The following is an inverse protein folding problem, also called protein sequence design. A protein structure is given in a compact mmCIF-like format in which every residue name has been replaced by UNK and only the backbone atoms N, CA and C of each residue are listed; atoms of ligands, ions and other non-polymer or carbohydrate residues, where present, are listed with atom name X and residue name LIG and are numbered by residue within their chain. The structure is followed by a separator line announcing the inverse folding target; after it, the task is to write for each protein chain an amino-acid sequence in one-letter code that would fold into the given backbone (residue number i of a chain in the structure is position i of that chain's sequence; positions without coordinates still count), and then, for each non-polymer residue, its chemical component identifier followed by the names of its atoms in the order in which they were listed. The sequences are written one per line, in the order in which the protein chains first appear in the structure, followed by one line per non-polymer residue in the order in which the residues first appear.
data_IF_960081128970
#
_entry.id   IF_960081128970
#
_cell.length_a   1.000
_cell.length_b   1.000
_cell.length_c   1.000
_cell.angle_alpha   90.00
_cell.angle_beta   90.00
_cell.angle_gamma   90.00
#
_symmetry.space_group_name_H-M   'P 1'
#
loop_
_entity.id
_entity.type
_entity.pdbx_description
1 polymer ?
#
# COMPACT_ATOMS: atom_id res chain seq x y z
N UNK A 1 20.97 -14.73 -18.56
CA UNK A 1 20.30 -14.15 -19.27
C UNK A 1 19.78 -13.24 -18.49
N UNK A 2 20.15 -12.01 -18.21
CA UNK A 2 19.61 -11.26 -17.43
C UNK A 2 18.24 -10.88 -17.74
N UNK A 3 17.26 -11.02 -16.54
CA UNK A 3 16.01 -9.85 -16.54
C UNK A 3 16.20 -9.14 -16.19
N UNK A 4 15.71 -8.16 -16.94
CA UNK A 4 16.09 -6.91 -16.15
C UNK A 4 14.83 -6.69 -15.48
N UNK A 5 15.21 -5.76 -14.78
CA UNK A 5 14.44 -5.57 -13.23
C UNK A 5 13.31 -4.53 -14.44
N UNK A 6 12.07 -4.94 -14.06
CA UNK A 6 10.86 -4.82 -14.62
C UNK A 6 10.17 -3.60 -13.98
N UNK A 7 10.59 -2.05 -14.27
CA UNK A 7 9.68 -1.23 -13.38
C UNK A 7 8.46 -1.43 -13.71
N UNK A 8 7.97 -1.47 -12.46
CA UNK A 8 6.05 -1.75 -12.56
C UNK A 8 5.75 -0.32 -12.62
N UNK A 9 5.16 -0.16 -13.93
CA UNK A 9 4.78 0.99 -14.48
C UNK A 9 3.36 0.49 -15.28
N UNK A 10 1.81 1.48 -14.30
CA UNK A 10 0.73 1.59 -14.21
C UNK A 10 0.43 2.87 -15.06
N UNK A 11 -0.77 3.54 -16.33
CA UNK A 11 -0.97 4.48 -17.05
C UNK A 11 0.49 5.54 -17.16
N UNK A 12 1.28 4.99 -17.24
CA UNK A 12 2.51 5.42 -17.62
C UNK A 12 3.56 6.04 -16.42
N UNK A 13 2.92 5.89 -15.64
CA UNK A 13 3.54 6.02 -13.98
C UNK A 13 4.10 4.93 -13.01
N UNK A 14 4.67 5.29 -12.81
CA UNK A 14 5.63 3.92 -11.15
C UNK A 14 4.32 3.72 -10.32
N UNK A 15 4.13 2.25 -10.77
CA UNK A 15 3.51 2.16 -9.59
C UNK A 15 4.27 0.70 -8.57
N UNK A 16 3.02 1.16 -7.56
CA UNK A 16 3.57 0.28 -6.24
C UNK A 16 2.84 -1.41 -6.83
N UNK A 17 3.89 -2.55 -6.59
CA UNK A 17 3.37 -3.75 -6.71
C UNK A 17 3.52 -4.95 -5.05
N UNK A 18 2.48 -5.66 -4.66
CA UNK A 18 3.03 -6.48 -4.09
C UNK A 18 1.95 -7.55 -4.19
N UNK A 19 1.83 -8.45 -2.76
CA UNK A 19 1.03 -9.38 -2.74
C UNK A 19 0.28 -8.78 -1.41
N UNK A 20 -1.01 -8.38 -0.85
CA UNK A 20 -1.22 -7.83 -0.19
C UNK A 20 -3.08 -8.07 -0.09
N UNK A 21 -3.45 -7.59 0.97
CA UNK A 21 -4.88 -8.52 1.40
C UNK A 21 -5.38 -7.21 0.58
N UNK A 22 -6.33 -7.52 -0.24
CA UNK A 22 -6.86 -6.42 -1.10
C UNK A 22 -9.02 -6.54 -0.85
N UNK A 23 -10.00 -5.80 -1.39
CA UNK A 23 -11.15 -5.96 -1.41
C UNK A 23 -11.36 -4.95 -2.34
N UNK A 24 -12.32 -5.00 -3.13
CA UNK A 24 -13.12 -4.70 -3.90
C UNK A 24 -14.49 -4.04 -3.38
N UNK A 25 -15.42 -2.94 -3.09
CA UNK A 25 -16.41 -3.07 -2.27
C UNK A 25 -17.15 -1.80 -3.09
N UNK A 26 -17.88 -2.42 -3.75
CA UNK A 26 -18.78 -1.79 -4.52
C UNK A 26 -19.69 -0.75 -3.64
N UNK A 27 -20.07 0.42 -4.49
CA UNK A 27 -20.74 1.74 -3.56
C UNK A 27 -22.01 1.90 -4.52
N UNK A 28 -22.59 3.48 -4.49
CA UNK A 28 -24.01 3.66 -4.97
C UNK A 28 -23.78 4.42 -6.25
N UNK A 29 -24.05 4.51 -6.99
CA UNK A 29 -23.99 5.72 -7.89
C UNK A 29 -25.13 6.60 -7.77
N UNK A 30 -24.55 8.50 -7.87
CA UNK A 30 -23.06 8.84 -7.48
C UNK A 30 -22.31 8.36 -6.27
N UNK A 31 -20.99 8.21 -5.96
CA UNK A 31 -20.27 8.78 -5.02
C UNK A 31 -20.70 10.10 -4.29
N UNK A 32 -21.08 9.23 -2.94
CA UNK A 32 -21.50 10.57 -1.68
C UNK A 32 -20.11 11.47 -1.61
N UNK A 33 -19.95 12.93 -1.82
CA UNK A 33 -19.44 13.97 -1.38
C UNK A 33 -18.21 13.76 0.03
N UNK A 34 -19.69 13.79 0.72
CA UNK A 34 -19.19 13.26 2.44
C UNK A 34 -18.47 12.06 2.55
N UNK A 35 -18.57 11.24 1.77
CA UNK A 35 -17.67 9.74 1.97
C UNK A 35 -16.45 9.83 1.39
N UNK A 36 -16.29 10.61 0.21
CA UNK A 36 -15.31 10.82 -0.59
C UNK A 36 -14.09 11.50 0.39
N UNK A 37 -14.76 12.70 1.04
CA UNK A 37 -14.12 13.53 2.30
C UNK A 37 -13.35 12.91 2.77
N UNK A 38 -14.15 11.84 3.90
CA UNK A 38 -13.48 11.21 4.88
C UNK A 38 -12.77 10.33 4.53
N UNK A 39 -13.12 9.61 2.82
CA UNK A 39 -12.04 9.00 3.00
C UNK A 39 -10.65 9.46 2.83
N UNK A 40 -11.13 10.44 1.80
CA UNK A 40 -9.51 11.21 1.70
C UNK A 40 -8.25 11.34 3.26
N UNK A 41 -8.67 12.15 4.31
CA UNK A 41 -8.15 12.08 5.77
C UNK A 41 -7.68 11.12 6.25
N UNK A 42 -8.71 9.85 6.09
CA UNK A 42 -8.05 8.71 6.41
C UNK A 42 -6.74 8.16 5.67
N UNK A 43 -6.89 8.43 4.14
CA UNK A 43 -6.14 8.10 3.45
C UNK A 43 -4.52 8.30 3.45
N UNK A 44 -4.66 9.71 3.85
CA UNK A 44 -4.15 10.59 4.07
C UNK A 44 -3.17 10.09 5.59
N UNK A 45 -3.77 9.85 6.40
CA UNK A 45 -3.65 9.47 7.88
C UNK A 45 -2.50 7.80 7.47
N UNK A 46 -3.45 7.28 7.04
CA UNK A 46 -2.95 5.83 6.42
C UNK A 46 -1.55 5.74 5.58
N UNK A 47 -1.17 6.77 4.62
CA UNK A 47 -0.23 6.62 3.80
C UNK A 47 1.02 7.35 4.67
N UNK A 48 0.81 8.27 5.92
CA UNK A 48 1.64 8.92 6.11
C UNK A 48 2.45 7.90 7.75
N UNK A 49 1.43 7.62 8.23
CA UNK A 49 1.80 6.33 9.03
C UNK A 49 2.60 5.09 8.06
N UNK A 50 2.43 4.74 6.79
CA UNK A 50 3.12 3.77 6.28
C UNK A 50 4.53 4.54 6.15
N UNK A 51 4.75 5.37 5.72
CA UNK A 51 5.78 6.05 5.93
C UNK A 51 6.75 6.47 6.64
N UNK A 52 6.36 6.77 7.44
CA UNK A 52 6.97 6.94 9.01
C UNK A 52 7.40 5.53 9.35
N UNK A 53 6.65 4.46 9.02
CA UNK A 53 6.90 3.16 9.15
C UNK A 53 7.99 2.78 8.36
N UNK A 54 8.32 2.82 7.11
CA UNK A 54 9.12 2.87 5.96
C UNK A 54 10.41 3.35 6.00
N UNK A 55 10.38 4.51 7.06
CA UNK A 55 11.87 5.51 7.11
C UNK A 55 12.65 4.83 8.12
N UNK A 56 12.04 3.61 9.16
CA UNK A 56 12.75 2.90 10.18
C UNK A 56 13.94 1.92 9.27
N UNK A 57 13.65 1.46 8.14
CA UNK A 57 14.66 0.83 7.21
C UNK A 57 15.92 1.30 6.95
N UNK A 58 15.57 2.51 7.07
CA UNK A 58 17.22 3.11 6.60
C UNK A 58 17.81 3.64 8.14
N UNK A 59 18.86 2.56 8.83
CA UNK A 59 19.68 2.72 9.83
C UNK A 59 20.54 3.75 9.01
N UNK A 60 20.63 4.96 8.92
CA UNK A 60 21.51 5.93 9.21
C UNK A 60 22.45 5.72 10.20
N UNK A 61 23.49 5.48 9.96
CA UNK A 61 24.61 4.85 11.28
C UNK A 61 24.57 5.76 12.43
N UNK A 62 23.88 5.43 13.56
CA UNK A 62 23.13 6.66 14.62
C UNK A 62 24.91 7.05 15.09
N UNK A 63 25.04 8.15 15.11
CA UNK A 63 26.23 8.70 15.71
C UNK A 63 26.58 8.15 17.13
N UNK A 64 27.73 7.17 17.33
CA UNK A 64 27.71 6.29 18.54
C UNK A 64 28.13 7.52 20.12
N UNK A 65 28.31 8.50 19.35
CA UNK A 65 28.92 9.61 20.38
C UNK A 65 27.99 10.36 20.49
N UNK A 66 26.44 10.54 20.14
CA UNK A 66 25.47 11.30 20.96
C UNK A 66 24.94 11.05 22.01
N UNK A 67 25.17 11.35 23.25
CA UNK A 67 24.07 11.17 24.19
C UNK A 67 23.06 10.62 24.17
N UNK A 68 22.55 9.35 25.21
CA UNK A 68 21.73 8.76 25.28
C UNK A 68 21.14 7.64 24.13
N UNK A 69 22.03 7.83 22.58
CA UNK A 69 21.97 7.00 21.73
C UNK A 69 21.96 5.50 21.79
N UNK A 70 22.21 5.12 22.95
CA UNK A 70 22.03 3.41 23.49
C UNK A 70 20.59 3.39 23.97
N UNK A 71 20.11 4.33 24.72
CA UNK A 71 18.63 4.31 25.37
C UNK A 71 17.54 4.49 24.51
N UNK A 72 18.01 5.17 23.47
CA UNK A 72 17.10 5.74 22.27
C UNK A 72 16.73 4.39 21.34
N UNK A 73 17.72 3.73 21.09
CA UNK A 73 17.88 2.58 20.25
C UNK A 73 17.11 1.52 20.85
N UNK A 74 17.38 1.27 22.04
CA UNK A 74 16.66 0.10 22.93
C UNK A 74 15.26 1.00 22.97
N UNK A 75 15.26 1.82 23.46
CA UNK A 75 13.24 2.37 23.49
C UNK A 75 12.71 1.67 22.24
N UNK A 76 13.38 2.32 20.40
CA UNK A 76 12.95 1.59 19.23
C UNK A 76 12.44 0.65 19.16
N UNK A 77 13.42 -0.24 19.48
CA UNK A 77 13.80 -2.10 19.73
C UNK A 77 12.02 -2.40 20.57
N UNK A 78 11.84 -1.65 21.57
CA UNK A 78 10.51 -1.89 22.36
C UNK A 78 9.12 -1.43 21.82
N UNK A 79 9.42 -0.58 21.13
CA UNK A 79 8.56 0.31 19.82
C UNK A 79 7.89 -0.84 18.62
N UNK A 80 9.05 -0.92 18.54
CA UNK A 80 8.80 -1.90 16.89
C UNK A 80 7.87 -3.43 17.95
N UNK A 81 8.74 -4.05 19.01
CA UNK A 81 8.04 -4.94 19.29
C UNK A 81 6.51 -5.06 19.78
N UNK A 82 6.34 -3.52 20.36
CA UNK A 82 4.33 -3.48 20.41
C UNK A 82 4.04 -3.23 19.37
N UNK A 83 4.42 -2.72 18.19
CA UNK A 83 3.97 -2.64 16.40
C UNK A 83 3.75 -4.02 16.29
N UNK A 84 4.73 -4.45 16.28
CA UNK A 84 4.69 -6.29 16.02
C UNK A 84 3.29 -6.91 16.43
N UNK A 85 3.33 -6.72 17.74
CA UNK A 85 1.94 -7.63 18.89
C UNK A 85 1.26 -6.60 18.30
N UNK A 86 0.86 -5.25 18.78
CA UNK A 86 -0.72 -4.87 17.79
C UNK A 86 -0.85 -5.41 16.60
N UNK A 87 0.24 -5.73 15.74
CA UNK A 87 -0.22 -5.83 14.22
C UNK A 87 -0.65 -7.36 14.56
N UNK A 88 -0.14 -8.24 15.36
CA UNK A 88 -0.77 -9.76 15.32
C UNK A 88 -2.81 -9.76 15.94
N UNK A 89 -2.33 -8.67 16.84
CA UNK A 89 -3.65 -8.44 17.50
C UNK A 89 -4.73 -8.05 17.04
N UNK A 90 -4.26 -7.22 15.94
CA UNK A 90 -5.28 -6.46 14.54
C UNK A 90 -5.51 -7.96 13.49
N UNK A 91 -4.54 -8.31 12.94
CA UNK A 91 -4.67 -9.49 12.48
C UNK A 91 -5.83 -10.64 13.08
N UNK A 92 -5.43 -10.93 14.18
CA UNK A 92 -6.27 -11.80 14.72
C UNK A 92 -8.01 -11.16 15.03
N UNK A 93 -7.99 -9.95 15.63
CA UNK A 93 -9.32 -9.25 16.16
C UNK A 93 -10.58 -8.65 14.56
N UNK A 94 -9.27 -8.61 13.88
CA UNK A 94 -10.23 -8.06 12.15
C UNK A 94 -9.63 -8.90 11.26
N UNK A 95 -10.60 -9.71 10.51
CA UNK A 95 -10.44 -10.64 9.73
C UNK A 95 -10.13 -10.06 8.57
N UNK A 96 -8.91 -9.70 8.03
CA UNK A 96 -8.55 -9.18 6.16
C UNK A 96 -8.81 -10.07 5.59
N UNK A 97 -9.02 -8.94 4.01
CA UNK A 97 -9.30 -9.84 2.86
C UNK A 97 -8.08 -10.94 2.73
N UNK A 98 -8.29 -12.04 1.93
CA UNK A 98 -6.96 -13.13 1.30
C UNK A 98 -5.89 -12.05 0.57
N UNK A 99 -4.72 -12.35 0.91
CA UNK A 99 -3.89 -12.18 0.45
C UNK A 99 -4.12 -11.81 -1.44
N UNK A 100 -3.79 -10.91 -1.98
CA UNK A 100 -3.91 -11.09 -3.45
C UNK A 100 -2.59 -10.30 -4.55
N UNK A 101 -1.91 -10.51 -5.35
CA UNK A 101 -1.33 -9.67 -6.60
C UNK A 101 -2.14 -8.25 -6.52
N UNK A 102 -1.47 -7.23 -5.89
CA UNK A 102 -2.06 -6.56 -7.09
C UNK A 102 -1.03 -5.43 -7.31
N UNK A 103 -1.13 -4.36 -7.95
CA UNK A 103 -0.33 -3.46 -9.19
C UNK A 103 -1.54 -2.10 -8.52
N UNK A 104 -0.90 -0.74 -7.87
CA UNK A 104 -1.59 0.85 -8.10
C UNK A 104 -0.76 1.62 -8.61
N UNK A 105 -1.04 2.91 -8.85
CA UNK A 105 -1.05 4.19 -8.42
C UNK A 105 -1.74 5.33 -8.32
N UNK A 106 -1.47 6.82 -8.35
CA UNK A 106 -2.85 7.26 -8.18
C UNK A 106 -3.99 7.15 -9.40
N UNK A 107 -3.35 6.97 -10.86
CA UNK A 107 -4.35 6.84 -11.33
C UNK A 107 -5.24 5.64 -11.67
N UNK A 108 -4.73 4.44 -11.33
CA UNK A 108 -5.75 3.11 -11.09
C UNK A 108 -4.71 2.14 -10.38
N UNK A 109 -5.59 0.83 -10.80
CA UNK A 109 -5.04 -0.53 -9.75
C UNK A 109 -5.17 -1.76 -10.64
N UNK A 110 -4.77 -2.44 -10.68
CA UNK A 110 -4.37 -3.55 -11.27
C UNK A 110 -4.73 -4.95 -10.07
N UNK A 111 -5.34 -5.63 -9.66
CA UNK A 111 -5.64 -6.96 -8.85
C UNK A 111 -6.29 -8.27 -8.88
N UNK A 112 -5.52 -9.20 -8.69
CA UNK A 112 -6.14 -10.64 -8.15
C UNK A 112 -7.55 -10.94 -7.95
N UNK A 113 -8.45 -10.88 -8.94
CA UNK A 113 -9.97 -11.19 -8.22
C UNK A 113 -10.18 -12.34 -7.84
N UNK A 114 -10.83 -12.32 -7.07
CA UNK A 114 -12.00 -14.05 -6.67
C UNK A 114 -13.49 -13.84 -7.03
N UNK A 115 -13.43 -15.13 -7.87
CA UNK A 115 -15.09 -15.08 -8.44
C UNK A 115 -16.28 -15.02 -6.65
N UNK A 116 -17.10 -14.68 -7.43
CA UNK A 116 -17.61 -13.94 -8.76
C UNK A 116 -16.85 -12.44 -8.78
N UNK A 117 -16.67 -12.03 -9.69
CA UNK A 117 -15.84 -10.49 -10.26
C UNK A 117 -16.58 -9.67 -10.52
N UNK A 118 -16.61 -8.46 -10.00
CA UNK A 118 -17.10 -7.52 -9.89
C UNK A 118 -17.70 -6.93 -11.49
N UNK A 119 -18.96 -6.41 -11.59
CA UNK A 119 -19.44 -6.45 -12.85
C UNK A 119 -18.40 -5.28 -14.06
N UNK A 120 -18.56 -5.31 -14.56
CA UNK A 120 -17.61 -4.14 -15.84
C UNK A 120 -18.35 -2.75 -15.65
N UNK A 121 -17.34 -1.39 -15.69
CA UNK A 121 -18.22 -0.41 -15.62
C UNK A 121 -18.47 -0.39 -13.65
N UNK A 122 -18.60 -0.93 -13.06
CA UNK A 122 -19.34 -0.95 -11.47
C UNK A 122 -18.01 0.07 -10.68
N UNK A 123 -19.00 1.24 -10.24
CA UNK A 123 -18.18 2.13 -8.96
C UNK A 123 -17.84 1.08 -7.92
N UNK A 124 -16.83 1.55 -6.74
CA UNK A 124 -16.95 1.32 -5.70
C UNK A 124 -15.49 1.96 -5.48
N UNK A 125 -14.54 1.22 -4.35
CA UNK A 125 -13.48 1.17 -3.69
C UNK A 125 -12.22 0.58 -3.54
N UNK A 126 -11.19 0.31 -4.04
CA UNK A 126 -10.55 -0.70 -3.84
C UNK A 126 -9.73 -0.23 -2.31
N UNK A 127 -10.24 -1.60 -1.45
CA UNK A 127 -9.46 -1.06 -0.08
C UNK A 127 -8.04 -2.26 -0.09
N UNK A 128 -6.98 -1.81 0.48
CA UNK A 128 -5.55 -2.12 -0.08
C UNK A 128 -5.22 -1.97 1.61
N UNK A 129 -4.79 -3.26 1.92
CA UNK A 129 -4.16 -3.05 3.95
C UNK A 129 -2.46 -3.06 3.53
N UNK A 130 -2.06 -2.28 3.64
CA UNK A 130 -0.30 -1.84 3.19
C UNK A 130 0.84 -2.42 4.21
N UNK A 131 -0.11 -2.45 5.25
CA UNK A 131 0.93 -3.04 6.68
C UNK A 131 0.15 -3.29 8.08
N UNK A 132 0.41 -4.47 8.87
CA UNK A 132 0.08 -5.30 10.11
C UNK A 132 -0.51 -4.43 10.41
N UNK A 133 0.52 -3.18 11.21
CA UNK A 133 0.14 -2.69 12.78
C UNK A 133 -1.24 -1.55 11.94
N UNK A 134 -1.35 -1.13 11.06
CA UNK A 134 -1.96 -0.26 10.03
C UNK A 134 -3.32 -0.89 10.17
N UNK A 135 -4.35 -0.32 11.19
CA UNK A 135 -5.74 -0.79 10.81
C UNK A 135 -6.67 -0.62 9.88
N UNK A 136 -6.43 0.63 9.16
CA UNK A 136 -7.34 1.22 8.32
C UNK A 136 -6.30 0.99 6.86
N UNK A 137 -7.66 -0.11 5.93
CA UNK A 137 -7.16 0.28 4.63
C UNK A 137 -7.05 1.59 3.90
N UNK A 138 -6.09 1.66 2.61
CA UNK A 138 -6.25 2.44 2.01
C UNK A 138 -7.01 1.98 0.87
N UNK A 139 -7.81 3.26 0.99
CA UNK A 139 -9.42 3.62 0.12
C UNK A 139 -9.10 4.35 -0.95
N UNK A 140 -9.00 3.74 -2.30
CA UNK A 140 -8.94 4.57 -3.59
C UNK A 140 -10.70 3.95 -3.86
N UNK A 141 -11.18 5.09 -4.96
CA UNK A 141 -12.39 5.37 -5.35
C UNK A 141 -12.44 5.24 -6.74
N UNK A 142 -12.83 4.26 -7.39
CA UNK A 142 -12.67 4.14 -8.71
C UNK A 142 -13.98 3.19 -10.10
N UNK A 143 -14.24 2.70 -10.62
CA UNK A 143 -14.68 2.53 -11.61
C UNK A 143 -13.51 0.78 -12.45
N UNK A 144 -14.82 -0.39 -12.55
CA UNK A 144 -13.77 -1.18 -12.98
C UNK A 144 -13.52 -0.93 -14.57
N UNK A 145 -12.83 -1.23 -15.05
CA UNK A 145 -12.07 -0.96 -16.22
C UNK A 145 -12.13 -1.97 -17.21
N UNK A 146 -11.85 -3.20 -16.39
CA UNK A 146 -11.83 -4.77 -17.78
C UNK A 146 -11.67 -6.09 -16.04
N UNK A 147 -12.70 -6.89 -16.33
CA UNK A 147 -12.00 -8.00 -15.83
C UNK A 147 -12.15 -9.50 -16.80
N UNK A 148 -10.46 -9.64 -16.56
CA UNK A 148 -10.40 -10.80 -17.77
C UNK A 148 -10.97 -12.02 -17.14
N UNK A 149 -10.83 -13.42 -18.12
CA UNK A 149 -11.06 -14.72 -17.39
C UNK A 149 -9.73 -15.51 -16.33
N UNK A 150 -9.07 -14.87 -16.32
CA UNK A 150 -8.02 -15.57 -15.41
C UNK A 150 -8.24 -14.73 -14.01
N UNK A 151 -9.51 -13.46 -13.95
CA UNK A 151 -9.60 -12.87 -12.61
C UNK A 151 -8.40 -12.00 -12.36
N UNK A 152 -7.96 -11.11 -13.82
CA UNK A 152 -7.15 -9.89 -13.00
C UNK A 152 -8.49 -8.76 -13.24
N UNK A 153 -8.36 -7.85 -12.11
CA UNK A 153 -8.75 -6.76 -12.31
C UNK A 153 -8.62 -5.49 -12.92
N UNK A 154 -9.09 -4.67 -13.50
CA UNK A 154 -8.64 -3.76 -13.53
C UNK A 154 -9.36 -2.84 -13.15
N UNK A 155 -9.33 -1.70 -12.35
CA UNK A 155 -10.00 -0.26 -12.02
C UNK A 155 -9.07 1.12 -12.63
N UNK A 156 -9.88 1.97 -12.86
CA UNK A 156 -9.16 3.14 -13.07
C UNK A 156 -9.86 4.18 -11.80
N UNK A 157 -9.23 4.64 -11.33
CA UNK A 157 -9.48 5.75 -9.90
C UNK A 157 -10.06 6.86 -10.51
N UNK A 158 -11.14 7.31 -9.52
CA UNK A 158 -10.85 8.86 -9.74
C UNK A 158 -9.67 9.65 -8.89
N UNK A 159 -9.37 10.71 -9.77
CA UNK A 159 -8.13 11.39 -8.92
C UNK A 159 -8.20 12.00 -7.51
N UNK A 160 -7.48 10.55 -6.52
CA UNK A 160 -7.09 11.22 -5.50
C UNK A 160 -7.23 12.76 -4.22
N UNK A 161 -6.75 13.72 -5.07
CA UNK A 161 -6.09 14.65 -4.93
C UNK A 161 -4.66 14.90 -5.11
N UNK A 162 -4.05 15.97 -4.77
CA UNK A 162 -2.56 15.76 -5.45
C UNK A 162 -1.71 15.61 -4.18
N UNK A 163 -1.85 15.60 -2.55
CA UNK A 163 -1.01 15.22 -1.23
C UNK A 163 -1.47 13.81 -1.59
N UNK A 164 -2.63 13.03 -1.56
CA UNK A 164 -2.47 11.23 -1.94
C UNK A 164 -1.87 10.92 -3.06
N UNK A 165 -1.97 11.52 -3.63
CA UNK A 165 -0.55 11.03 -5.25
C UNK A 165 0.60 11.04 -4.78
N UNK A 166 1.12 12.16 -4.56
CA UNK A 166 2.28 12.70 -3.89
C UNK A 166 3.01 11.41 -3.09
N UNK A 167 2.11 11.07 -2.39
CA UNK A 167 2.61 9.73 -1.30
C UNK A 167 2.56 8.31 -1.82
N UNK A 168 1.50 8.50 -2.59
CA UNK A 168 1.50 7.31 -3.30
C UNK A 168 2.92 6.71 -4.42
N UNK A 169 3.09 8.15 -4.84
CA UNK A 169 4.11 8.01 -5.82
C UNK A 169 5.46 7.88 -5.04
N UNK A 170 5.34 8.42 -3.54
CA UNK A 170 6.67 8.25 -2.77
C UNK A 170 6.66 6.77 -2.23
N UNK A 171 5.50 6.21 -2.44
CA UNK A 171 5.29 4.45 -1.70
C UNK A 171 5.56 3.75 -2.97
N UNK A 172 5.37 3.86 -4.13
CA UNK A 172 5.88 3.25 -5.38
C UNK A 172 7.37 3.19 -5.37
N UNK A 173 8.33 4.89 -5.21
CA UNK A 173 9.23 5.04 -5.26
C UNK A 173 10.16 4.19 -4.33
N UNK A 174 9.61 4.12 -3.10
CA UNK A 174 10.22 3.31 -2.21
C UNK A 174 10.39 1.77 -2.45
N UNK A 175 9.64 0.86 -2.68
CA UNK A 175 9.22 -0.03 -2.96
C UNK A 175 9.80 -0.47 -4.07
N UNK A 176 10.02 0.10 -5.21
CA UNK A 176 10.82 -0.05 -6.13
C UNK A 176 12.51 0.07 -6.21
N UNK A 177 12.99 1.12 -5.19
CA UNK A 177 14.16 1.21 -4.77
C UNK A 177 14.47 0.46 -3.58
N UNK A 178 13.63 -0.25 -3.09
CA UNK A 178 14.38 -1.55 -1.81
C UNK A 178 14.02 -3.27 -2.97
N UNK A 179 13.45 -3.32 -4.13
CA UNK A 179 13.61 -3.92 -4.85
C UNK A 179 14.98 -4.23 -5.69
N UNK A 180 15.53 -2.74 -6.23
CA UNK A 180 16.67 -2.75 -6.92
C UNK A 180 17.97 -3.29 -5.91
N UNK A 181 18.00 -2.52 -4.41
CA UNK A 181 18.63 -2.80 -3.59
C UNK A 181 19.13 -4.46 -2.84
N UNK A 182 17.82 -4.96 -2.67
CA UNK A 182 18.06 -6.20 -2.63
C UNK A 182 18.23 -7.23 -3.22
N UNK A 183 18.71 -7.18 -4.57
CA UNK A 183 19.22 -7.57 -5.74
C UNK A 183 20.75 -7.20 -5.68
N UNK A 184 21.09 -6.09 -5.19
CA UNK A 184 22.71 -5.72 -5.36
C UNK A 184 23.43 -6.20 -4.05
N UNK A 185 22.68 -7.11 -3.10
CA UNK A 185 23.85 -7.84 -1.73
C UNK A 185 24.00 -9.23 -2.53
N UNK A 186 25.48 -9.42 -3.06
CA UNK A 186 25.86 -10.85 -3.21
C UNK A 186 25.63 -11.94 -2.45
N UNK A 187 25.32 -12.95 -2.17
CA UNK A 187 24.93 -13.78 -1.44
C UNK A 187 26.18 -13.52 -0.83
N UNK A 188 26.24 -13.59 0.48
CA UNK A 188 28.03 -14.41 1.07
C UNK A 188 28.04 -15.51 1.27
#
# INVERSE_FOLDING_TARGET
MYEGLDTVILYEELAYEDVLPVAWRPLPEPFDPAIVGSFADRNLRVLQAVAALDEHGQIEKPDENAPHAADIMRLEMKMNLLLDMVGALLIASRPRPKPAAVRFNALGGVFQGSSPFPPLGNQGVLEVYLRDCVADPLRLFGRIASVSPDGKVKVRFVPPGENISDLLEKLAFRKHRRQVAGVRQPKK
#
